data_IF_885340891875
#
_entry.id   IF_885340891875
#
_cell.length_a   1.000
_cell.length_b   1.000
_cell.length_c   1.000
_cell.angle_alpha   90.00
_cell.angle_beta   90.00
_cell.angle_gamma   90.00
#
_symmetry.space_group_name_H-M   'P 1'
#
loop_
_entity.id
_entity.type
_entity.pdbx_description
1 polymer ?
#
# COMPACT_ATOMS: atom_id res chain seq x y z
N UNK A 1 37.68 -11.68 -56.29
CA UNK A 1 38.20 -12.95 -56.85
C UNK A 1 37.85 -13.93 -55.88
N UNK A 2 36.75 -14.38 -55.86
CA UNK A 2 35.72 -14.80 -57.54
C UNK A 2 36.42 -15.94 -58.44
N UNK A 3 35.78 -17.08 -59.00
CA UNK A 3 34.25 -17.19 -58.68
C UNK A 3 34.09 -19.01 -58.89
N UNK A 4 33.31 -19.79 -58.32
CA UNK A 4 32.21 -20.59 -58.39
C UNK A 4 32.21 -21.49 -59.33
N UNK A 5 31.12 -22.57 -59.10
CA UNK A 5 30.52 -23.49 -59.97
C UNK A 5 31.38 -24.72 -60.04
N UNK A 6 30.74 -26.33 -59.71
CA UNK A 6 29.68 -26.56 -59.94
C UNK A 6 29.19 -27.82 -59.08
N UNK A 7 27.70 -27.42 -58.59
CA UNK A 7 26.48 -28.31 -58.19
C UNK A 7 26.28 -29.04 -59.81
N UNK A 8 25.21 -30.15 -60.02
CA UNK A 8 24.54 -31.04 -58.94
C UNK A 8 24.32 -32.42 -58.83
N UNK A 9 24.02 -32.96 -57.98
CA UNK A 9 22.99 -33.96 -57.93
C UNK A 9 21.84 -33.89 -56.42
N UNK A 10 21.08 -33.33 -56.84
CA UNK A 10 19.53 -34.12 -57.77
C UNK A 10 19.12 -35.82 -56.45
N UNK A 11 18.15 -34.74 -55.58
CA UNK A 11 17.35 -35.49 -55.50
C UNK A 11 15.59 -34.96 -54.75
N UNK A 12 15.06 -35.69 -56.15
CA UNK A 12 13.81 -35.36 -56.05
C UNK A 12 13.44 -36.22 -54.78
N UNK A 13 11.75 -35.95 -54.17
CA UNK A 13 11.59 -36.10 -53.07
C UNK A 13 9.85 -35.45 -53.06
N UNK A 14 8.98 -35.92 -53.63
CA UNK A 14 7.56 -34.93 -53.66
C UNK A 14 7.04 -35.55 -52.51
N UNK A 15 5.82 -35.21 -52.08
CA UNK A 15 4.52 -35.44 -50.91
C UNK A 15 5.30 -35.54 -49.65
N UNK A 16 4.26 -34.72 -48.93
CA UNK A 16 2.58 -34.30 -48.77
C UNK A 16 2.47 -32.43 -48.09
N UNK A 17 2.06 -31.78 -48.90
CA UNK A 17 1.40 -30.40 -47.99
C UNK A 17 0.17 -31.12 -46.87
N UNK A 18 0.23 -31.66 -45.98
CA UNK A 18 -0.45 -32.08 -44.71
C UNK A 18 -0.91 -30.08 -44.22
N UNK A 19 -1.97 -30.08 -45.13
CA UNK A 19 -2.94 -29.30 -44.32
C UNK A 19 -3.84 -29.35 -43.22
N UNK A 20 -3.27 -29.39 -42.35
CA UNK A 20 -3.72 -29.60 -40.56
C UNK A 20 -4.86 -28.71 -40.01
N UNK A 21 -5.88 -28.82 -40.88
CA UNK A 21 -7.22 -27.95 -40.00
C UNK A 21 -7.56 -27.87 -38.73
N UNK A 22 -6.52 -26.72 -38.11
CA UNK A 22 -6.90 -26.73 -36.34
C UNK A 22 -8.37 -26.27 -35.89
N UNK A 23 -8.77 -27.61 -35.86
CA UNK A 23 -10.35 -27.30 -35.57
C UNK A 23 -10.22 -27.14 -33.84
N UNK A 24 -10.21 -25.82 -33.36
CA UNK A 24 -10.73 -24.99 -31.96
C UNK A 24 -11.27 -25.72 -31.83
N UNK A 25 -11.08 -26.69 -30.99
CA UNK A 25 -12.04 -27.52 -29.64
C UNK A 25 -12.79 -26.95 -28.50
N UNK A 26 -13.58 -26.39 -29.15
CA UNK A 26 -15.09 -25.19 -28.46
C UNK A 26 -15.27 -26.34 -26.94
N UNK A 27 -15.20 -27.58 -26.63
CA UNK A 27 -15.14 -27.93 -25.36
C UNK A 27 -14.25 -27.48 -24.05
N UNK A 28 -13.07 -26.49 -23.98
CA UNK A 28 -12.52 -25.64 -23.06
C UNK A 28 -13.39 -25.20 -22.18
N UNK A 29 -13.88 -24.19 -23.53
CA UNK A 29 -14.94 -23.13 -23.25
C UNK A 29 -16.03 -23.18 -22.03
N UNK A 30 -16.58 -24.35 -21.86
CA UNK A 30 -18.05 -24.81 -21.43
C UNK A 30 -18.03 -24.39 -19.59
N UNK A 31 -15.68 -25.22 -19.51
CA UNK A 31 -15.39 -25.43 -18.17
C UNK A 31 -15.35 -24.31 -17.01
N UNK A 32 -14.37 -23.36 -18.39
CA UNK A 32 -13.90 -22.34 -17.66
C UNK A 32 -15.17 -20.72 -17.44
N UNK A 33 -16.68 -21.21 -17.85
CA UNK A 33 -17.58 -20.31 -17.69
C UNK A 33 -18.25 -20.45 -16.63
N UNK A 34 -18.37 -22.03 -16.23
CA UNK A 34 -18.47 -22.34 -14.65
C UNK A 34 -17.79 -21.91 -13.57
N UNK A 35 -16.22 -21.98 -13.39
CA UNK A 35 -15.60 -21.52 -12.48
C UNK A 35 -15.34 -20.24 -12.42
N UNK A 36 -15.39 -19.23 -13.58
CA UNK A 36 -15.74 -17.82 -13.61
C UNK A 36 -17.33 -17.60 -13.05
N UNK A 37 -18.07 -18.12 -13.14
CA UNK A 37 -19.16 -18.45 -12.32
C UNK A 37 -19.52 -18.47 -11.04
N UNK A 38 -18.52 -19.72 -10.50
CA UNK A 38 -18.55 -19.77 -9.26
C UNK A 38 -17.62 -19.33 -7.81
N UNK A 39 -16.49 -18.26 -9.52
CA UNK A 39 -15.39 -17.63 -8.39
C UNK A 39 -16.45 -15.95 -8.19
N UNK A 40 -17.49 -15.29 -9.37
CA UNK A 40 -18.59 -14.46 -8.75
C UNK A 40 -19.41 -14.47 -7.36
N UNK A 41 -19.84 -15.86 -7.73
CA UNK A 41 -20.76 -16.19 -6.49
C UNK A 41 -19.53 -16.16 -5.02
N UNK A 42 -18.54 -17.03 -4.84
CA UNK A 42 -17.34 -16.65 -3.79
C UNK A 42 -17.40 -15.57 -3.46
N UNK A 43 -17.10 -14.36 -4.16
CA UNK A 43 -17.00 -13.23 -4.65
C UNK A 43 -18.24 -12.39 -3.56
N UNK A 44 -19.46 -12.66 -4.18
CA UNK A 44 -20.39 -12.16 -3.81
C UNK A 44 -20.96 -12.85 -2.17
N UNK A 45 -20.65 -14.41 -1.86
CA UNK A 45 -21.09 -14.58 -1.04
C UNK A 45 -19.86 -14.07 0.27
N UNK A 46 -18.91 -13.82 0.22
CA UNK A 46 -17.80 -13.06 0.92
C UNK A 46 -18.06 -11.70 1.00
N UNK A 47 -18.66 -11.21 -0.15
CA UNK A 47 -19.47 -9.54 0.31
C UNK A 47 -20.75 -9.78 1.22
N UNK A 48 -20.94 -10.67 1.29
CA UNK A 48 -22.41 -10.19 2.48
C UNK A 48 -21.65 -10.95 3.28
N UNK A 49 -20.83 -11.96 3.53
CA UNK A 49 -20.10 -12.90 4.59
C UNK A 49 -18.93 -11.96 5.93
N UNK A 50 -18.78 -10.82 4.99
CA UNK A 50 -17.77 -10.37 5.57
C UNK A 50 -17.54 -10.13 7.57
N UNK A 51 -18.46 -10.10 7.66
CA UNK A 51 -18.92 -9.82 8.89
C UNK A 51 -18.76 -10.86 10.37
N UNK A 52 -18.67 -12.06 9.54
CA UNK A 52 -19.25 -13.41 10.07
C UNK A 52 -18.25 -14.09 10.77
N UNK A 53 -16.89 -14.31 9.28
CA UNK A 53 -15.62 -14.77 9.21
C UNK A 53 -15.13 -15.52 10.66
N UNK A 54 -15.49 -14.47 11.97
CA UNK A 54 -14.71 -14.89 13.17
C UNK A 54 -15.44 -16.02 13.92
N UNK A 55 -16.34 -16.30 13.11
CA UNK A 55 -17.39 -17.52 13.71
C UNK A 55 -16.27 -18.99 12.65
N UNK A 56 -16.32 -20.06 13.22
CA UNK A 56 -15.52 -21.12 12.81
C UNK A 56 -16.77 -21.61 11.85
N UNK A 57 -17.95 -21.73 11.96
CA UNK A 57 -18.85 -22.42 11.16
C UNK A 57 -19.45 -21.69 10.10
N UNK A 58 -19.29 -20.64 10.24
CA UNK A 58 -19.08 -19.33 8.79
C UNK A 58 -18.53 -19.55 8.26
N UNK A 59 -17.04 -19.71 8.95
CA UNK A 59 -15.57 -20.06 7.56
C UNK A 59 -15.52 -21.17 7.05
N UNK A 60 -15.91 -22.21 8.28
CA UNK A 60 -15.92 -23.85 7.34
C UNK A 60 -16.88 -24.12 6.47
N UNK A 61 -18.15 -23.21 6.61
CA UNK A 61 -18.85 -23.73 5.23
C UNK A 61 -18.62 -23.20 3.87
N UNK A 62 -18.41 -21.98 4.35
CA UNK A 62 -17.83 -20.82 2.95
C UNK A 62 -16.59 -21.49 1.96
N UNK A 63 -15.84 -22.14 2.94
CA UNK A 63 -14.55 -22.86 2.80
C UNK A 63 -15.09 -24.31 1.84
N UNK A 64 -15.89 -24.80 2.61
CA UNK A 64 -16.26 -25.68 1.92
C UNK A 64 -17.40 -25.85 0.41
N UNK A 65 -18.04 -25.07 0.79
CA UNK A 65 -18.60 -24.44 -0.57
C UNK A 65 -17.98 -24.02 -1.79
N UNK A 66 -17.18 -23.25 -1.78
CA UNK A 66 -16.38 -22.55 -2.77
C UNK A 66 -14.84 -23.66 -2.94
N UNK A 67 -14.44 -24.90 -2.38
CA UNK A 67 -13.28 -25.69 -2.16
C UNK A 67 -12.06 -25.85 -3.56
N UNK A 68 -13.22 -25.14 -4.83
CA UNK A 68 -12.85 -25.51 -6.15
C UNK A 68 -12.35 -24.13 -6.62
N UNK A 69 -12.68 -22.85 -6.31
CA UNK A 69 -12.33 -21.79 -6.27
C UNK A 69 -11.31 -20.86 -5.35
N UNK A 70 -11.07 -21.45 -4.74
CA UNK A 70 -10.00 -20.66 -3.48
C UNK A 70 -9.01 -21.01 -3.57
N UNK A 71 -8.34 -21.53 -4.28
CA UNK A 71 -7.16 -21.85 -5.39
C UNK A 71 -6.83 -20.95 -6.38
N UNK A 72 -7.88 -20.41 -6.89
CA UNK A 72 -7.94 -19.74 -8.43
C UNK A 72 -7.23 -18.59 -8.17
N UNK A 73 -7.02 -17.96 -9.39
CA UNK A 73 -6.83 -16.40 -9.55
C UNK A 73 -7.36 -16.34 -11.11
N UNK A 74 -8.69 -15.81 -11.66
CA UNK A 74 -9.36 -14.72 -12.71
C UNK A 74 -8.66 -13.72 -12.63
N UNK A 75 -8.46 -13.40 -13.91
CA UNK A 75 -7.64 -12.32 -14.63
C UNK A 75 -8.26 -10.63 -14.24
N UNK A 76 -9.71 -10.52 -14.14
CA UNK A 76 -10.19 -9.41 -14.06
C UNK A 76 -10.00 -8.81 -12.20
N UNK A 77 -9.99 -9.85 -11.29
CA UNK A 77 -9.72 -9.50 -9.83
C UNK A 77 -9.21 -10.28 -9.35
N UNK A 78 -7.79 -10.97 -9.81
CA UNK A 78 -6.52 -12.10 -9.00
C UNK A 78 -7.88 -12.95 -8.43
N UNK A 79 -6.81 -13.62 -7.04
CA UNK A 79 -7.68 -14.57 -6.53
C UNK A 79 -8.32 -13.72 -5.24
N UNK A 80 -9.15 -14.75 -4.31
CA UNK A 80 -10.22 -14.52 -3.53
C UNK A 80 -9.57 -13.38 -2.55
N UNK A 81 -7.91 -13.57 -1.77
CA UNK A 81 -7.38 -12.73 -1.05
C UNK A 81 -7.06 -11.02 -1.54
N UNK A 82 -6.81 -11.30 -3.01
CA UNK A 82 -7.17 -9.44 -3.70
C UNK A 82 -8.95 -9.03 -3.46
N UNK A 83 -9.76 -9.83 -3.01
CA UNK A 83 -10.98 -9.38 -3.10
C UNK A 83 -11.00 -9.30 -1.84
N UNK A 84 -10.23 -10.15 -0.75
CA UNK A 84 -11.13 -10.29 0.90
C UNK A 84 -10.15 -8.25 1.04
N UNK A 85 -8.65 -8.47 0.63
CA UNK A 85 -8.38 -7.51 1.18
C UNK A 85 -8.57 -5.72 0.71
N UNK A 86 -9.70 -5.78 -0.77
CA UNK A 86 -10.36 -5.03 -1.57
C UNK A 86 -11.38 -4.40 -0.32
N UNK A 87 -12.30 -5.54 0.32
CA UNK A 87 -13.46 -5.26 1.34
C UNK A 87 -13.02 -4.45 2.25
N UNK A 88 -11.95 -4.61 3.10
CA UNK A 88 -11.26 -4.59 3.98
C UNK A 88 -10.57 -3.16 3.82
N UNK A 89 -9.90 -2.72 2.49
CA UNK A 89 -9.82 -1.38 2.20
C UNK A 89 -10.43 0.00 2.82
N UNK A 90 -11.78 -0.18 2.46
CA UNK A 90 -12.52 1.27 3.12
C UNK A 90 -13.09 0.72 3.94
N UNK A 91 -12.98 -0.35 4.81
CA UNK A 91 -13.95 -0.51 5.96
C UNK A 91 -13.20 -0.56 7.22
N UNK A 92 -14.05 -0.59 8.36
CA UNK A 92 -13.60 0.02 9.92
C UNK A 92 -12.46 -1.53 10.45
N UNK A 93 -11.49 -1.04 11.03
CA UNK A 93 -10.53 -1.98 12.17
C UNK A 93 -11.46 -3.04 12.46
N UNK A 94 -12.63 -2.98 13.41
CA UNK A 94 -13.38 -4.37 13.55
C UNK A 94 -13.70 -4.95 12.44
N UNK A 95 -13.99 -5.18 11.26
CA UNK A 95 -14.37 -5.42 10.05
C UNK A 95 -13.22 -6.55 9.40
N UNK A 96 -11.92 -5.33 9.46
CA UNK A 96 -11.10 -5.84 9.26
C UNK A 96 -10.19 -6.97 10.20
N UNK A 97 -10.90 -7.09 11.51
CA UNK A 97 -10.16 -8.29 12.42
C UNK A 97 -11.11 -9.64 12.05
N UNK A 98 -12.42 -9.24 11.46
CA UNK A 98 -13.13 -10.47 10.94
C UNK A 98 -12.75 -10.88 9.56
N UNK A 99 -11.81 -10.44 9.04
CA UNK A 99 -11.39 -11.06 8.19
C UNK A 99 -9.93 -11.52 7.93
N UNK A 100 -9.42 -11.44 9.17
CA UNK A 100 -8.13 -12.40 9.24
C UNK A 100 -8.66 -13.82 9.27
N UNK A 101 -9.48 -14.91 10.09
CA UNK A 101 -9.21 -15.98 10.19
C UNK A 101 -9.39 -16.48 8.54
N UNK A 102 -10.16 -16.18 7.63
CA UNK A 102 -10.18 -16.93 6.53
C UNK A 102 -9.32 -16.28 5.47
N UNK A 103 -8.27 -15.57 5.53
CA UNK A 103 -6.91 -14.93 5.19
C UNK A 103 -5.94 -15.80 5.39
N UNK A 104 -5.73 -16.17 7.21
CA UNK A 104 -5.12 -17.40 7.48
C UNK A 104 -5.61 -18.73 7.21
N UNK A 105 -6.66 -19.19 6.58
CA UNK A 105 -6.91 -20.36 6.42
C UNK A 105 -6.53 -20.80 4.84
N UNK A 106 -7.11 -19.51 4.34
CA UNK A 106 -6.21 -19.22 2.54
C UNK A 106 -4.70 -19.68 2.34
N UNK A 107 -4.23 -18.79 3.01
CA UNK A 107 -2.69 -18.95 3.09
C UNK A 107 -1.86 -20.17 3.67
N UNK A 108 -2.30 -21.00 4.49
CA UNK A 108 -2.37 -22.12 4.93
C UNK A 108 -2.24 -23.16 4.48
N UNK A 109 -3.49 -23.16 3.33
CA UNK A 109 -3.87 -24.34 2.41
C UNK A 109 -3.45 -24.04 1.05
N UNK A 110 -2.81 -22.62 1.00
CA UNK A 110 -2.90 -21.83 -0.45
C UNK A 110 -2.09 -20.91 -0.84
N UNK A 111 -0.74 -21.38 0.15
CA UNK A 111 0.41 -19.85 0.45
C UNK A 111 0.61 -19.42 -1.27
N UNK A 112 0.72 -20.07 -2.43
CA UNK A 112 1.28 -19.77 -3.46
C UNK A 112 -0.11 -18.21 -4.05
N UNK A 113 -1.27 -17.90 -3.27
CA UNK A 113 -2.07 -17.36 -3.46
C UNK A 113 -1.56 -15.66 -3.77
N UNK A 114 -0.33 -15.98 -2.96
CA UNK A 114 0.47 -14.10 -2.47
C UNK A 114 1.07 -13.94 -3.76
N UNK A 115 1.63 -14.81 -4.37
CA UNK A 115 2.62 -14.39 -5.95
C UNK A 115 1.59 -13.66 -6.83
N UNK A 116 0.55 -14.40 -6.44
CA UNK A 116 -0.46 -14.52 -8.08
C UNK A 116 -0.27 -12.83 -8.01
N UNK A 117 -0.80 -11.97 -9.12
CA UNK A 117 -0.88 -11.02 -9.62
C UNK A 117 -2.02 -10.62 -10.25
N UNK A 118 -3.06 -9.50 -9.60
CA UNK A 118 -4.46 -9.04 -10.52
C UNK A 118 -4.41 -8.49 -11.68
N UNK A 119 -4.86 -7.67 -12.65
CA UNK A 119 -4.67 -7.01 -13.64
C UNK A 119 -4.60 -5.93 -13.33
N UNK A 120 -4.28 -5.20 -12.31
CA UNK A 120 -3.55 -3.88 -11.84
C UNK A 120 -1.82 -4.16 -11.50
N UNK A 121 -1.02 -5.96 -12.05
CA UNK A 121 -0.39 -5.96 -11.61
C UNK A 121 0.33 -6.17 -10.20
N UNK A 122 -0.54 -6.07 -9.26
CA UNK A 122 -0.35 -6.14 -7.84
C UNK A 122 -0.70 -7.06 -7.16
N UNK A 123 0.31 -7.82 -6.33
CA UNK A 123 0.12 -8.90 -5.32
C UNK A 123 -1.05 -8.17 -3.91
N UNK A 124 -1.64 -9.78 -3.22
CA UNK A 124 -2.67 -9.30 -2.01
C UNK A 124 -1.49 -8.89 -1.33
N UNK A 125 -0.26 -9.00 -1.08
CA UNK A 125 0.49 -8.19 0.00
C UNK A 125 1.05 -6.84 -0.45
N UNK A 126 0.59 -6.96 -2.06
CA UNK A 126 1.53 -5.38 -1.98
C UNK A 126 -0.12 -4.73 -1.92
N UNK A 127 -1.36 -5.32 -1.96
CA UNK A 127 -2.56 -4.34 -1.75
C UNK A 127 -2.65 -4.32 -0.36
N UNK A 128 -2.29 -5.46 0.82
CA UNK A 128 -2.24 -4.84 1.84
C UNK A 128 -1.79 -4.14 2.48
N UNK A 129 -0.48 -3.59 2.31
CA UNK A 129 0.86 -2.56 1.98
C UNK A 129 -0.44 -1.29 1.71
N UNK A 130 -0.61 -1.20 1.00
CA UNK A 130 -0.85 -0.25 0.21
C UNK A 130 -2.19 0.62 0.92
N UNK A 131 -3.06 -0.35 1.42
CA UNK A 131 -4.30 0.48 2.08
C UNK A 131 -3.82 0.40 3.70
N UNK A 132 -2.60 0.43 3.95
CA UNK A 132 -2.08 0.98 4.98
C UNK A 132 -2.70 0.05 6.26
N UNK A 133 -3.63 -0.95 6.20
CA UNK A 133 -3.99 -1.54 6.98
C UNK A 133 -3.28 -3.10 7.78
N UNK A 134 -1.97 -2.42 8.74
CA UNK A 134 -1.28 -2.77 9.16
C UNK A 134 -1.50 -4.54 10.03
N UNK A 135 -2.90 -4.29 10.64
CA UNK A 135 -3.90 -6.19 11.02
C UNK A 135 -3.75 -6.98 9.46
N UNK A 136 -3.92 -6.38 8.57
CA UNK A 136 -4.04 -7.36 7.54
C UNK A 136 -2.64 -7.68 6.92
N UNK A 137 -1.39 -7.08 6.59
CA UNK A 137 0.17 -7.55 6.90
C UNK A 137 0.46 -8.30 7.73
N UNK A 138 0.45 -8.05 9.11
CA UNK A 138 0.89 -8.42 10.26
C UNK A 138 -0.04 -9.88 9.87
N UNK A 139 -1.39 -9.93 9.70
CA UNK A 139 -2.12 -11.25 9.39
C UNK A 139 -1.94 -12.10 7.97
N UNK A 140 -1.37 -11.72 6.88
CA UNK A 140 -0.63 -12.49 6.01
C UNK A 140 0.65 -12.82 6.41
N UNK A 141 1.42 -12.65 7.19
CA UNK A 141 3.15 -12.61 7.46
C UNK A 141 2.98 -14.04 9.05
N UNK A 142 2.01 -13.70 9.26
CA UNK A 142 1.87 -14.38 10.96
C UNK A 142 2.03 -16.15 11.33
N UNK A 143 1.60 -16.91 9.67
CA UNK A 143 1.91 -18.57 9.95
C UNK A 143 3.38 -18.65 9.68
N UNK A 144 4.07 -17.51 9.00
CA UNK A 144 5.62 -17.76 8.47
C UNK A 144 6.67 -18.57 9.57
N UNK A 145 5.93 -18.70 10.62
CA UNK A 145 7.12 -19.12 11.88
C UNK A 145 6.60 -20.87 12.15
N UNK A 146 5.40 -21.49 11.21
CA UNK A 146 4.98 -22.41 11.38
C UNK A 146 4.80 -23.01 10.04
N UNK A 147 5.02 -22.10 8.74
CA UNK A 147 4.58 -22.98 7.52
C UNK A 147 5.58 -22.44 6.71
N UNK A 148 6.97 -23.24 6.30
CA UNK A 148 8.01 -22.73 5.36
C UNK A 148 7.02 -22.23 3.77
N UNK A 149 6.41 -23.05 3.43
CA UNK A 149 6.08 -22.77 2.60
C UNK A 149 5.58 -21.21 2.20
N UNK A 150 4.23 -20.76 2.60
CA UNK A 150 3.86 -19.64 3.59
C UNK A 150 5.17 -18.55 3.46
N UNK A 151 6.35 -19.14 4.43
CA UNK A 151 7.32 -18.27 4.61
C UNK A 151 8.43 -17.65 3.58
N UNK A 152 8.64 -18.77 1.49
CA UNK A 152 8.74 -18.54 0.86
C UNK A 152 7.80 -17.94 -0.05
N UNK A 153 6.12 -18.12 -0.15
CA UNK A 153 5.26 -17.66 -0.74
C UNK A 153 5.40 -15.72 -0.53
N UNK A 154 5.94 -15.13 1.15
CA UNK A 154 5.80 -13.94 1.69
C UNK A 154 6.96 -13.53 0.87
N UNK A 155 8.04 -14.41 1.15
CA UNK A 155 9.70 -13.76 0.20
C UNK A 155 9.54 -13.31 -1.01
N UNK A 156 8.79 -14.36 -1.64
CA UNK A 156 8.69 -14.13 -3.11
C UNK A 156 7.82 -13.31 -3.84
N UNK A 157 6.56 -12.58 -2.81
CA UNK A 157 5.75 -11.57 -2.86
C UNK A 157 6.15 -10.16 -2.38
N UNK A 158 7.18 -10.30 -1.53
CA UNK A 158 8.49 -9.32 -1.56
C UNK A 158 8.91 -8.41 -2.30
N UNK A 159 9.61 -9.58 -3.21
CA UNK A 159 10.24 -9.82 -4.44
C UNK A 159 9.98 -9.51 -5.77
N UNK A 160 8.22 -9.26 -5.48
CA UNK A 160 7.48 -9.60 -7.02
C UNK A 160 7.39 -7.42 -7.11
N UNK A 161 7.59 -6.72 -8.27
CA UNK A 161 7.83 -5.53 -8.06
C UNK A 161 5.83 -5.12 -8.91
N UNK A 162 5.16 -4.00 -8.64
CA UNK A 162 4.13 -3.94 -9.18
C UNK A 162 4.44 -2.86 -10.39
N UNK A 163 4.08 -3.33 -11.63
CA UNK A 163 4.65 -2.22 -12.94
C UNK A 163 3.82 -1.54 -13.16
N UNK A 164 2.61 -1.11 -12.71
CA UNK A 164 1.58 0.00 -12.95
C UNK A 164 2.10 1.20 -11.83
N UNK A 165 2.71 0.94 -10.93
CA UNK A 165 3.36 1.49 -9.49
C UNK A 165 4.88 1.91 -9.51
N UNK A 166 5.37 2.04 -11.29
CA UNK A 166 6.63 2.19 -11.37
C UNK A 166 7.35 1.36 -10.70
N UNK A 167 6.98 0.31 -11.04
CA UNK A 167 8.28 -0.98 -10.77
C UNK A 167 8.69 -1.12 -8.76
N UNK A 168 7.65 -0.85 -7.93
CA UNK A 168 7.40 -0.63 -6.55
C UNK A 168 7.76 -1.55 -6.19
N UNK A 169 8.22 -2.44 -5.42
CA UNK A 169 7.79 -3.93 -4.67
C UNK A 169 7.79 -3.28 -3.24
N UNK A 170 6.81 -4.18 -2.46
CA UNK A 170 6.42 -4.18 -0.91
C UNK A 170 6.98 -3.75 -0.11
N UNK A 171 8.72 -3.71 -0.20
CA UNK A 171 9.22 -2.30 0.71
C UNK A 171 9.41 -1.17 0.68
N UNK A 172 9.04 -1.15 -0.65
CA UNK A 172 9.10 0.31 -0.96
C UNK A 172 7.96 0.91 -0.43
N UNK A 173 7.04 0.57 -1.23
CA UNK A 173 5.35 1.02 -0.91
C UNK A 173 5.26 1.21 0.73
N UNK A 174 5.57 0.51 1.89
CA UNK A 174 5.74 0.44 2.97
C UNK A 174 6.44 1.20 3.87
N UNK A 175 7.68 2.15 2.88
CA UNK A 175 8.13 3.28 3.52
C UNK A 175 7.24 4.60 3.04
N UNK A 176 7.08 4.54 1.64
CA UNK A 176 6.25 5.33 0.69
C UNK A 176 5.01 6.09 1.72
N UNK A 177 4.08 4.94 2.08
CA UNK A 177 2.77 4.86 2.16
C UNK A 177 2.41 4.88 3.97
N UNK A 178 3.71 5.14 4.69
CA UNK A 178 4.26 5.32 5.87
C UNK A 178 3.54 4.57 6.98
N UNK A 179 3.65 2.87 6.98
CA UNK A 179 3.14 1.69 7.60
C UNK A 179 3.42 1.82 8.93
N UNK A 180 3.14 1.33 9.85
CA UNK A 180 3.36 0.71 10.82
C UNK A 180 4.90 0.32 11.10
N UNK A 181 5.55 1.04 12.10
CA UNK A 181 7.23 0.50 12.05
C UNK A 181 7.22 -0.76 12.44
N UNK A 182 6.19 -1.44 13.53
CA UNK A 182 6.70 -3.05 13.70
C UNK A 182 6.44 -3.46 13.02
N UNK A 183 5.65 -3.65 11.96
CA UNK A 183 5.16 -4.26 10.49
C UNK A 183 6.21 -4.10 9.58
N UNK A 184 6.74 -2.92 9.16
CA UNK A 184 7.90 -2.61 8.58
C UNK A 184 8.98 -3.23 9.03
N UNK A 185 9.57 -3.75 10.07
CA UNK A 185 10.26 -4.28 11.01
C UNK A 185 10.19 -5.56 11.08
N UNK A 186 8.94 -6.22 10.70
CA UNK A 186 9.02 -7.60 10.34
C UNK A 186 8.70 -8.03 8.96
N UNK A 187 8.64 -7.14 7.99
CA UNK A 187 8.68 -7.32 6.85
C UNK A 187 10.16 -7.40 6.63
N UNK A 188 11.16 -6.55 6.87
CA UNK A 188 12.40 -6.53 6.81
C UNK A 188 13.18 -8.12 7.57
N UNK A 189 12.43 -8.68 8.84
CA UNK A 189 12.96 -9.77 9.49
C UNK A 189 12.70 -10.83 8.34
N UNK A 190 11.27 -10.82 7.54
CA UNK A 190 11.17 -11.84 6.82
C UNK A 190 11.85 -11.92 4.85
N UNK A 191 11.99 -10.68 4.94
CA UNK A 191 12.45 -10.65 3.36
C UNK A 191 13.82 -11.27 3.04
N UNK A 192 14.45 -11.94 1.72
CA UNK A 192 15.81 -12.29 1.33
C UNK A 192 16.36 -11.04 1.01
N UNK A 193 17.80 -11.05 0.66
CA UNK A 193 18.78 -10.10 0.28
C UNK A 193 17.85 -9.30 -1.06
N UNK A 194 17.28 -10.24 -1.84
CA UNK A 194 16.83 -9.50 -3.51
C UNK A 194 15.71 -8.03 -3.05
N UNK A 195 14.94 -8.41 -2.00
CA UNK A 195 14.11 -7.41 -2.12
C UNK A 195 14.83 -6.26 -1.03
N UNK A 196 15.80 -5.98 -0.89
CA UNK A 196 16.39 -4.50 -0.24
C UNK A 196 17.21 -4.57 -1.54
N UNK A 197 17.63 -5.57 -2.50
CA UNK A 197 18.27 -4.93 -4.40
C UNK A 197 17.81 -4.17 -5.21
N UNK A 198 16.35 -4.52 -4.95
CA UNK A 198 15.39 -4.17 -5.71
C UNK A 198 15.15 -2.83 -6.21
N UNK A 199 15.20 -2.34 -7.14
CA UNK A 199 15.31 -0.88 -7.29
C UNK A 199 13.88 -0.30 -8.44
N UNK A 200 13.08 0.25 -7.96
CA UNK A 200 12.02 1.38 -8.53
C UNK A 200 12.42 1.67 -10.35
N UNK A 201 11.36 2.45 -11.18
CA UNK A 201 11.30 2.90 -12.46
C UNK A 201 12.32 3.85 -12.26
N UNK A 202 12.37 4.75 -11.30
CA UNK A 202 13.53 5.81 -10.74
C UNK A 202 14.86 5.34 -10.14
N UNK A 203 15.16 4.05 -10.14
CA UNK A 203 16.96 3.29 -9.74
C UNK A 203 16.47 3.20 -8.22
N UNK A 204 15.76 3.77 -7.54
CA UNK A 204 15.85 3.61 -6.14
C UNK A 204 15.60 2.29 -5.19
N UNK A 205 16.36 1.92 -4.43
CA UNK A 205 16.04 0.94 -3.52
C UNK A 205 14.96 1.13 -2.38
N UNK A 206 14.62 0.31 -1.67
CA UNK A 206 13.77 0.30 -0.16
C UNK A 206 14.12 1.73 0.55
N UNK A 207 15.81 1.29 0.59
CA UNK A 207 16.37 1.92 1.43
C UNK A 207 16.11 3.55 1.51
N UNK A 208 16.55 3.70 0.06
CA UNK A 208 16.24 5.67 -0.24
C UNK A 208 15.50 6.01 0.28
N UNK A 209 14.04 5.14 0.28
CA UNK A 209 12.48 5.57 0.40
C UNK A 209 12.64 5.67 1.98
N UNK A 210 13.31 5.13 3.26
CA UNK A 210 13.86 4.32 4.36
C UNK A 210 14.31 5.88 4.70
N UNK A 211 15.27 6.27 4.26
CA UNK A 211 15.88 7.90 4.26
C UNK A 211 15.55 8.98 4.09
N UNK A 212 14.07 9.12 3.80
CA UNK A 212 13.92 10.17 3.53
C UNK A 212 13.74 11.37 4.42
N UNK A 213 14.20 12.42 4.63
CA UNK A 213 14.13 13.48 5.65
C UNK A 213 12.77 13.85 6.29
N UNK A 214 11.30 13.77 5.53
CA UNK A 214 10.23 13.76 5.63
C UNK A 214 9.60 12.69 6.44
N UNK A 215 10.43 11.86 6.92
CA UNK A 215 10.11 10.59 7.72
C UNK A 215 10.98 10.13 8.79
N UNK A 216 12.22 11.66 9.21
CA UNK A 216 12.84 11.29 10.18
C UNK A 216 12.29 11.45 11.58
N UNK A 217 12.49 10.09 12.48
CA UNK A 217 11.82 9.83 13.63
C UNK A 217 12.78 8.67 14.18
N UNK A 218 12.72 8.49 15.61
CA UNK A 218 13.45 7.54 16.33
C UNK A 218 13.24 6.15 15.57
N UNK A 219 12.07 5.98 15.13
CA UNK A 219 11.48 4.24 14.90
C UNK A 219 12.47 4.38 13.34
N UNK A 220 12.50 5.52 12.81
CA UNK A 220 12.53 5.39 11.32
C UNK A 220 14.42 4.64 11.61
N UNK A 221 15.29 5.76 12.77
CA UNK A 221 16.54 5.50 12.64
C UNK A 221 17.14 3.77 13.25
N UNK A 222 15.98 3.06 14.09
CA UNK A 222 16.28 1.70 13.85
C UNK A 222 16.33 1.06 12.84
N UNK A 223 15.24 1.44 12.30
CA UNK A 223 14.99 0.62 10.89
C UNK A 223 16.06 0.74 9.78
N UNK A 224 17.20 1.79 10.16
CA UNK A 224 18.11 2.08 9.55
C UNK A 224 19.28 1.33 9.71
N UNK A 225 19.41 1.00 11.09
CA UNK A 225 20.27 0.03 12.11
C UNK A 225 19.84 -1.32 11.54
N UNK A 226 18.68 -1.92 11.45
CA UNK A 226 18.50 -2.79 10.87
C UNK A 226 18.83 -3.34 9.32
N UNK A 227 19.02 -2.32 8.40
CA UNK A 227 19.58 -2.07 7.29
C UNK A 227 20.94 -2.41 7.44
N UNK A 228 21.35 -1.65 8.33
CA UNK A 228 23.13 -1.53 8.63
C UNK A 228 23.47 -3.38 8.90
N UNK A 229 22.67 -3.78 9.71
CA UNK A 229 23.29 -5.20 10.43
C UNK A 229 23.35 -5.97 9.77
N UNK A 230 21.83 -6.08 9.08
CA UNK A 230 21.50 -7.31 7.87
C UNK A 230 23.13 -6.85 6.79
N UNK A 231 23.81 -5.28 6.31
CA UNK A 231 24.55 -5.44 5.48
C UNK A 231 25.96 -5.91 5.99
N UNK A 232 25.97 -5.43 7.14
CA UNK A 232 27.34 -6.40 8.02
C UNK A 232 27.43 -7.87 7.65
N UNK A 233 26.37 -8.55 7.93
CA UNK A 233 25.85 -9.57 7.78
C UNK A 233 26.30 -10.51 6.69
N UNK A 234 25.89 -9.38 5.34
CA UNK A 234 26.00 -9.89 3.78
C UNK A 234 27.30 -10.12 3.68
N UNK A 235 28.19 -8.79 3.90
CA UNK A 235 29.75 -8.80 3.90
C UNK A 235 30.26 -9.71 4.79
N UNK A 236 29.97 -10.06 6.02
CA UNK A 236 30.92 -11.08 6.47
C UNK A 236 30.85 -12.50 5.88
N UNK A 237 29.42 -12.76 5.49
CA UNK A 237 29.12 -14.10 4.78
C UNK A 237 30.25 -14.06 3.22
N UNK A 238 29.84 -12.77 2.57
CA UNK A 238 30.57 -13.16 1.37
C UNK A 238 32.48 -13.02 1.83
N UNK A 239 32.67 -12.22 2.58
CA UNK A 239 34.03 -12.01 2.80
C UNK A 239 34.73 -13.47 3.77
N UNK A 240 33.73 -14.36 3.36
CA UNK A 240 34.38 -15.87 4.37
C UNK A 240 34.31 -16.84 2.77
N UNK A 241 33.53 -16.57 1.65
CA UNK A 241 33.36 -16.80 0.46
C UNK A 241 34.08 -16.80 -0.50
N UNK A 242 34.68 -15.35 -1.23
CA UNK A 242 35.44 -14.80 -1.82
C UNK A 242 36.52 -14.10 -1.28
N UNK A 243 38.07 -15.57 -1.26
CA UNK A 243 38.68 -14.78 -0.79
C UNK A 243 39.44 -13.91 -1.74
N UNK A 244 39.12 -14.03 -3.39
CA UNK A 244 39.45 -13.47 -4.44
C UNK A 244 39.20 -11.94 -4.89
N UNK A 245 37.99 -11.77 -4.86
CA UNK A 245 37.17 -10.20 -5.20
C UNK A 245 37.36 -9.26 -3.78
N UNK A 246 38.68 -8.38 -4.21
CA UNK A 246 38.54 -7.10 -3.21
C UNK A 246 37.62 -6.26 -2.47
N UNK A 247 36.63 -6.27 -3.36
CA UNK A 247 35.45 -5.63 -3.13
C UNK A 247 33.78 -6.65 -3.43
N UNK A 248 33.32 -6.45 -1.92
CA UNK A 248 31.73 -6.59 -2.15
C UNK A 248 30.84 -5.80 -2.02
N UNK A 249 30.28 -5.64 -2.93
CA UNK A 249 29.39 -4.80 -3.17
C UNK A 249 27.74 -5.29 -2.30
N UNK A 250 26.61 -4.44 -2.35
CA UNK A 250 25.79 -4.50 -1.24
C UNK A 250 24.53 -4.29 -2.39
N UNK A 251 23.10 -3.80 -1.73
CA UNK A 251 22.31 -3.35 -1.83
C UNK A 251 22.31 -1.36 -1.01
N UNK A 252 23.66 -1.25 0.14
CA UNK A 252 24.21 -0.02 0.58
C UNK A 252 24.59 0.62 -0.62
N UNK A 253 25.62 -0.07 -1.31
CA UNK A 253 26.35 0.22 -2.94
C UNK A 253 25.71 0.46 -3.69
N UNK A 254 24.57 0.54 -3.82
CA UNK A 254 23.44 0.84 -4.98
C UNK A 254 22.93 2.26 -5.06
N UNK A 255 23.11 2.93 -6.54
CA UNK A 255 22.34 4.30 -6.43
C UNK A 255 20.94 4.50 -7.19
N UNK A 256 20.53 5.66 -6.67
CA UNK A 256 19.32 5.79 -7.95
C UNK A 256 19.75 6.24 -9.35
N UNK A 257 19.30 6.44 -9.92
CA UNK A 257 18.73 6.65 -11.38
C UNK A 257 19.63 8.15 -11.80
N UNK A 258 19.75 9.02 -10.98
CA UNK A 258 20.69 10.33 -10.95
C UNK A 258 22.15 10.21 -10.18
N UNK A 259 22.59 8.94 -9.59
CA UNK A 259 23.54 8.72 -9.51
C UNK A 259 23.65 8.99 -7.94
N UNK A 260 22.97 9.15 -7.41
CA UNK A 260 22.74 9.59 -5.68
C UNK A 260 22.79 8.02 -4.88
N UNK A 261 23.96 7.89 -3.90
CA UNK A 261 23.44 6.92 -2.81
C UNK A 261 22.79 7.23 -1.98
N UNK A 262 22.24 6.53 -0.91
CA UNK A 262 21.05 6.64 -0.21
C UNK A 262 21.57 7.61 0.50
N UNK A 263 23.37 7.80 1.08
CA UNK A 263 23.40 9.33 1.59
C UNK A 263 23.41 10.40 1.28
N UNK A 264 23.72 10.81 -0.67
CA UNK A 264 23.45 11.96 -1.05
C UNK A 264 21.53 12.22 -0.87
N UNK A 265 20.73 11.28 -1.32
CA UNK A 265 19.34 11.24 -1.61
C UNK A 265 18.78 11.36 0.01
N UNK A 266 19.41 11.08 1.32
CA UNK A 266 19.26 11.87 1.81
C UNK A 266 19.09 13.30 1.93
N UNK A 267 20.23 13.98 1.69
CA UNK A 267 20.71 15.43 1.52
C UNK A 267 19.74 16.15 0.93
N UNK A 268 20.01 15.26 -0.47
CA UNK A 268 18.87 15.90 -1.54
C UNK A 268 17.02 16.29 -0.77
N UNK A 269 17.06 15.43 -0.32
CA UNK A 269 15.48 14.92 0.31
C UNK A 269 15.35 16.08 1.27
N UNK A 270 16.85 16.55 2.17
CA UNK A 270 16.42 17.65 3.34
C UNK A 270 16.41 18.74 2.96
N UNK A 271 17.29 19.21 1.90
CA UNK A 271 17.24 20.70 1.05
C UNK A 271 15.83 21.02 0.54
N UNK A 272 14.73 19.53 -0.04
CA UNK A 272 13.55 20.12 -0.66
C UNK A 272 13.04 20.22 0.69
N UNK A 273 13.52 19.56 1.88
CA UNK A 273 11.89 19.84 3.02
C UNK A 273 12.16 21.12 3.47
N UNK A 274 13.78 21.82 3.50
CA UNK A 274 13.24 23.22 3.67
C UNK A 274 12.93 23.71 3.37
N UNK A 275 13.07 23.73 1.65
CA UNK A 275 12.24 24.89 0.64
C UNK A 275 10.75 24.48 0.74
N UNK A 276 10.60 23.11 0.69
CA UNK A 276 8.64 23.18 1.31
C UNK A 276 8.22 23.58 2.27
N UNK A 277 9.28 23.97 3.43
CA UNK A 277 8.74 24.31 4.93
C UNK A 277 8.83 26.29 4.19
N UNK A 278 10.30 26.69 4.30
CA UNK A 278 10.05 28.18 3.84
C UNK A 278 8.90 28.63 2.97
N UNK A 279 8.64 27.67 1.84
CA UNK A 279 7.12 28.14 0.81
C UNK A 279 5.99 28.01 1.68
N UNK A 280 6.11 27.23 2.58
CA UNK A 280 4.76 27.23 3.50
C UNK A 280 4.86 28.48 4.66
N UNK A 281 6.01 28.93 4.96
CA UNK A 281 5.54 30.05 5.74
C UNK A 281 5.34 31.18 5.20
N UNK A 282 6.18 31.47 4.01
CA UNK A 282 5.89 32.56 2.80
C UNK A 282 4.43 32.75 2.23
N UNK A 283 3.77 31.68 2.22
CA UNK A 283 2.23 31.28 1.94
C UNK A 283 1.40 31.68 3.05
N UNK A 284 1.61 31.76 4.65
CA UNK A 284 1.07 31.93 5.34
C UNK A 284 1.57 32.78 6.00
N UNK A 285 2.75 33.71 5.63
CA UNK A 285 2.84 35.35 6.05
C UNK A 285 1.43 36.01 4.55
N UNK A 286 1.88 35.63 3.59
CA UNK A 286 1.04 36.66 2.73
C UNK A 286 -0.82 36.29 2.74
N UNK A 287 -1.11 35.21 3.48
CA UNK A 287 -2.25 34.59 3.69
C UNK A 287 -2.38 35.53 5.18
N UNK A 288 -1.77 35.99 5.97
CA UNK A 288 -1.86 36.46 7.18
C UNK A 288 -2.21 38.16 6.85
N UNK A 289 -1.56 38.57 5.67
CA UNK A 289 -1.36 40.04 5.08
C UNK A 289 -2.88 40.27 4.85
N UNK A 290 -3.26 39.47 3.94
CA UNK A 290 -4.34 39.61 3.14
C UNK A 290 -5.55 39.44 3.84
N UNK A 291 -5.28 38.91 5.33
CA UNK A 291 -6.64 38.57 6.50
C UNK A 291 -6.21 40.03 7.24
N UNK A 292 -4.88 40.22 7.09
CA UNK A 292 -4.63 42.23 8.09
C UNK A 292 -5.62 43.08 6.80
N UNK A 293 -5.67 43.36 5.75
CA UNK A 293 -5.63 44.05 4.96
C UNK A 293 -6.90 44.18 4.83
N UNK A 294 -7.99 42.74 4.86
CA UNK A 294 -9.51 42.73 4.97
C UNK A 294 -9.89 43.46 6.12
N UNK A 295 -9.61 44.84 7.06
CA UNK A 295 -10.11 45.55 7.74
C UNK A 295 -11.71 45.48 8.45
N UNK A 296 -11.65 45.23 9.80
CA UNK A 296 -13.05 44.80 10.13
C UNK A 296 -14.40 45.54 9.43
N UNK A 297 -15.37 44.67 8.66
CA UNK A 297 -16.39 45.77 7.82
C UNK A 297 -17.13 45.94 9.15
N UNK A 298 -17.49 47.19 9.74
CA UNK A 298 -18.44 47.65 10.60
C UNK A 298 -19.59 47.72 10.07
N UNK A 299 -20.12 46.88 10.46
CA UNK A 299 -21.93 46.61 10.11
C UNK A 299 -22.50 48.50 10.20
N UNK A 300 -23.08 49.35 9.64
CA UNK A 300 -23.82 50.10 9.81
C UNK A 300 -24.89 49.99 10.21
N UNK A 301 -25.56 50.08 11.71
CA UNK A 301 -27.03 49.92 12.65
C UNK A 301 -27.90 51.01 12.48
N UNK A 302 -28.60 50.11 11.58
CA UNK A 302 -29.94 51.31 10.70
C UNK A 302 -31.14 51.19 12.32
N UNK A 303 -31.29 51.92 13.36
CA UNK A 303 -32.56 52.72 13.43
C UNK A 303 -33.98 51.33 13.84
N UNK A 304 -34.25 51.53 15.01
CA UNK A 304 -35.83 50.81 15.05
C UNK A 304 -36.74 52.30 15.27
N UNK A 305 -37.99 51.73 14.35
CA UNK A 305 -39.07 52.52 15.10
C UNK A 305 -40.59 51.23 14.24
N UNK A 306 -41.06 51.76 15.14
CA UNK A 306 -42.64 50.76 15.54
C UNK A 306 -43.60 50.90 13.95
N UNK A 307 -44.63 49.85 14.14
CA UNK A 307 -45.69 49.89 14.49
C UNK A 307 -46.35 51.06 13.36
N UNK A 308 -47.68 50.67 12.69
CA UNK A 308 -48.37 49.50 12.28
C UNK A 308 -48.81 48.89 10.96
N UNK A 309 -49.62 48.27 10.34
CA UNK A 309 -50.86 47.98 9.38
C UNK A 309 -51.04 47.24 7.98
N UNK A 310 -50.92 46.30 8.01
CA UNK A 310 -51.64 45.00 6.83
C UNK A 310 -51.72 45.37 5.85
N UNK A 311 -51.14 44.19 5.44
CA UNK A 311 -51.56 43.14 4.02
C UNK A 311 -51.44 43.94 2.57
N UNK A 312 -51.08 43.25 1.68
CA UNK A 312 -51.84 42.34 0.51
C UNK A 312 -50.82 41.89 -0.21
N UNK A 313 -51.01 40.71 -1.18
CA UNK A 313 -50.30 40.18 -2.18
C UNK A 313 -49.16 40.30 -2.96
N UNK A 314 -48.57 39.29 -3.34
CA UNK A 314 -47.19 39.15 -3.96
C UNK A 314 -47.32 38.42 -5.33
N UNK A 315 -46.71 39.12 -6.56
CA UNK A 315 -46.83 38.66 -7.50
C UNK A 315 -45.75 39.60 -8.84
N UNK A 316 -44.78 38.57 -9.66
CA UNK A 316 -44.36 38.43 -10.72
C UNK A 316 -42.98 39.32 -10.51
N UNK A 317 -41.64 39.52 -11.41
CA UNK A 317 -41.23 38.82 -11.72
C UNK A 317 -40.04 39.18 -12.51
N UNK A 318 -39.51 37.75 -13.11
CA UNK A 318 -37.98 37.89 -13.63
C UNK A 318 -36.61 38.84 -12.72
N UNK A 319 -35.57 38.73 -13.61
CA UNK A 319 -34.74 38.45 -15.36
C UNK A 319 -33.69 37.67 -14.70
N UNK A 320 -32.84 37.09 -15.46
CA UNK A 320 -31.58 36.56 -16.08
C UNK A 320 -30.33 36.13 -15.17
N UNK A 321 -29.15 35.57 -15.26
CA UNK A 321 -28.99 35.16 -16.74
C UNK A 321 -28.23 33.79 -17.03
N UNK A 322 -27.86 33.15 -17.92
CA UNK A 322 -27.04 32.11 -18.49
C UNK A 322 -25.63 32.37 -17.92
N UNK A 323 -24.62 31.42 -18.07
CA UNK A 323 -24.44 30.30 -18.94
C UNK A 323 -22.90 29.69 -18.03
N UNK A 324 -22.77 28.10 -18.58
CA UNK A 324 -22.95 26.79 -19.29
C UNK A 324 -22.80 25.32 -18.12
N UNK A 325 -22.83 24.26 -18.23
CA UNK A 325 -23.33 23.33 -19.11
C UNK A 325 -22.21 22.87 -19.95
N UNK A 326 -22.09 21.38 -19.83
CA UNK A 326 -21.52 19.85 -20.55
C UNK A 326 -20.53 19.57 -19.57
N UNK A 327 -21.27 18.17 -19.94
CA UNK A 327 -22.21 17.15 -20.02
C UNK A 327 -22.09 16.29 -18.84
N UNK A 328 -23.72 15.96 -18.34
CA UNK A 328 -24.45 15.11 -19.55
C UNK A 328 -24.27 13.43 -19.14
N UNK A 329 -24.86 12.49 -18.27
CA UNK A 329 -26.27 12.58 -17.62
C UNK A 329 -26.75 11.04 -18.37
N UNK A 330 -27.54 10.48 -17.94
CA UNK A 330 -28.31 9.79 -17.98
C UNK A 330 -29.02 8.80 -16.78
N UNK A 331 -30.30 9.48 -16.14
CA UNK A 331 -31.15 8.65 -14.68
C UNK A 331 -31.79 7.91 -15.42
N UNK A 332 -32.05 6.80 -14.56
CA UNK A 332 -33.31 6.18 -14.57
C UNK A 332 -33.27 5.34 -12.51
N UNK A 333 -34.23 5.49 -11.93
CA UNK A 333 -35.68 6.65 -12.14
C UNK A 333 -36.42 5.65 -10.58
N UNK A 334 -37.20 6.73 -10.03
CA UNK A 334 -38.31 5.78 -8.83
C UNK A 334 -38.01 4.59 -8.25
N UNK A 335 -39.05 4.61 -7.48
CA UNK A 335 -39.87 4.99 -6.63
C UNK A 335 -39.81 5.53 -5.39
N UNK A 336 -40.95 6.04 -4.19
CA UNK A 336 -40.69 5.61 -2.84
C UNK A 336 -42.00 5.73 -2.10
N UNK A 337 -42.50 4.83 -1.29
CA UNK A 337 -44.14 4.53 -0.57
C UNK A 337 -43.59 3.88 0.40
N UNK A 338 -44.33 3.93 1.44
CA UNK A 338 -44.40 3.07 2.87
C UNK A 338 -46.58 3.65 3.02
N UNK A 339 -46.93 2.41 3.76
CA UNK A 339 -47.12 3.24 5.25
C UNK A 339 -47.37 1.83 6.13
N UNK A 340 -47.79 2.49 7.44
CA UNK A 340 -48.75 1.31 8.72
C UNK A 340 -47.90 -0.03 8.16
N UNK A 341 -48.30 -0.52 9.70
CA UNK A 341 -48.82 -0.21 10.87
C UNK A 341 -49.60 -1.00 11.65
N UNK A 342 -49.03 -1.87 12.47
CA UNK A 342 -49.96 -2.65 14.08
C UNK A 342 -48.66 -3.47 14.91
N UNK A 343 -48.76 -3.06 16.42
CA UNK A 343 -50.15 -3.27 17.30
C UNK A 343 -50.32 -4.48 17.66
N UNK A 344 -50.27 -5.06 18.76
CA UNK A 344 -49.59 -4.51 20.47
C UNK A 344 -49.11 -5.74 20.47
N UNK A 345 -48.65 -6.54 21.59
CA UNK A 345 -48.83 -5.58 23.51
C UNK A 345 -47.72 -6.34 24.25
N UNK A 346 -48.03 -5.17 25.75
CA UNK A 346 -47.18 -5.75 27.04
C UNK A 346 -48.17 -6.81 27.98
N UNK A 347 -48.06 -6.90 29.45
CA UNK A 347 -46.53 -6.51 29.75
C UNK A 347 -46.05 -7.83 30.76
N UNK A 348 -44.74 -7.49 31.69
CA UNK A 348 -44.43 -8.76 32.73
C UNK A 348 -43.46 -7.57 33.84
N UNK A 349 -43.72 -7.70 34.85
CA UNK A 349 -43.57 -6.84 35.87
C UNK A 349 -42.23 -7.30 36.84
N UNK A 350 -41.58 -7.27 37.49
CA UNK A 350 -41.29 -7.13 39.15
C UNK A 350 -39.97 -8.56 38.94
N UNK A 351 -38.98 -8.06 39.82
CA UNK A 351 -38.69 -7.53 40.97
C UNK A 351 -37.02 -7.01 41.19
N UNK A 352 -36.59 -6.19 41.39
CA UNK A 352 -35.65 -5.54 42.95
C UNK A 352 -34.53 -6.67 43.00
N UNK A 353 -33.20 -6.05 42.92
CA UNK A 353 -31.49 -6.89 44.07
C UNK A 353 -31.09 -4.98 43.92
N UNK A 354 -29.88 -5.45 44.94
CA UNK A 354 -29.43 -4.30 45.64
C UNK A 354 -28.06 -3.78 45.15
N UNK A 355 -27.93 -2.32 46.18
CA UNK A 355 -27.01 -1.73 45.72
C UNK A 355 -25.79 -2.46 46.43
N UNK A 356 -24.38 -2.70 45.78
CA UNK A 356 -23.34 -2.46 46.41
C UNK A 356 -22.48 -1.33 46.29
N UNK A 357 -21.33 -1.23 46.96
CA UNK A 357 -20.29 -0.13 46.76
C UNK A 357 -18.60 -0.49 46.93
N UNK A 358 -18.14 0.11 46.29
CA UNK A 358 -16.25 0.25 46.37
C UNK A 358 -15.58 -0.96 45.46
N UNK A 359 -15.15 -0.23 44.73
CA UNK A 359 -13.96 -0.44 43.42
C UNK A 359 -13.36 0.17 42.59
N UNK A 360 -12.15 0.73 43.59
CA UNK A 360 -11.29 1.60 43.15
C UNK A 360 -10.64 0.75 42.06
N UNK A 361 -10.76 1.30 41.01
CA UNK A 361 -9.74 0.81 39.57
C UNK A 361 -9.53 1.49 38.49
N UNK A 362 -8.30 2.57 38.43
CA UNK A 362 -8.44 3.75 37.63
C UNK A 362 -7.98 2.89 36.18
N UNK A 363 -9.07 3.28 35.19
CA UNK A 363 -9.03 2.85 33.90
C UNK A 363 -7.66 2.95 33.29
N UNK A 364 -7.05 2.51 32.74
CA UNK A 364 -6.01 3.02 32.32
C UNK A 364 -6.08 3.95 30.83
N UNK A 365 -5.59 5.26 30.95
CA UNK A 365 -6.03 5.77 29.75
C UNK A 365 -5.86 5.26 28.43
N UNK A 366 -6.40 5.47 27.47
CA UNK A 366 -6.13 5.00 25.98
C UNK A 366 -5.09 6.23 25.04
N UNK A 367 -4.34 5.75 25.40
CA UNK A 367 -3.32 6.59 24.43
C UNK A 367 -3.90 6.68 23.27
N UNK A 368 -4.35 7.74 22.70
CA UNK A 368 -4.74 7.82 21.81
C UNK A 368 -3.61 8.94 21.03
N UNK A 369 -2.82 8.01 20.82
CA UNK A 369 -1.17 8.58 19.61
C UNK A 369 -1.98 10.27 18.75
N UNK A 370 -2.50 11.49 19.22
CA UNK A 370 -2.88 12.33 18.00
C UNK A 370 -0.86 12.55 18.12
N UNK A 371 -1.04 12.04 16.50
CA UNK A 371 -0.18 12.58 15.55
C UNK A 371 0.20 14.21 16.12
N UNK A 372 0.91 14.61 16.33
CA UNK A 372 2.38 15.74 17.03
C UNK A 372 2.30 15.89 16.06
N UNK A 373 2.47 17.10 15.09
CA UNK A 373 3.51 17.51 13.85
C UNK A 373 4.40 17.28 14.65
N UNK A 374 5.49 16.65 13.69
CA UNK A 374 7.16 15.88 14.47
C UNK A 374 7.65 17.36 14.58
N UNK A 375 8.38 17.40 15.88
CA UNK A 375 9.05 18.72 15.53
C UNK A 375 10.24 19.22 14.97
N UNK A 376 10.31 20.16 14.10
CA UNK A 376 11.48 20.42 13.50
C UNK A 376 12.68 20.06 14.35
N UNK A 377 13.08 20.42 15.34
CA UNK A 377 14.36 20.02 15.92
C UNK A 377 14.59 19.21 16.04
N UNK A 378 13.35 17.77 16.55
CA UNK A 378 13.79 16.38 16.93
C UNK A 378 14.13 15.67 15.13
N UNK A 379 13.66 16.37 14.51
CA UNK A 379 13.43 16.42 12.91
C UNK A 379 15.15 16.09 12.57
N UNK A 380 15.65 17.04 12.77
CA UNK A 380 17.04 17.74 12.36
C UNK A 380 17.93 16.69 13.25
N UNK A 381 17.42 16.53 14.41
CA UNK A 381 18.22 15.10 15.22
C UNK A 381 17.99 13.86 14.54
N UNK A 382 17.53 13.42 14.53
CA UNK A 382 17.11 12.63 13.51
C UNK A 382 17.01 12.21 12.72
N UNK A 383 17.62 13.78 11.52
CA UNK A 383 18.39 13.41 10.12
C UNK A 383 19.32 13.06 10.36
N UNK A 384 20.31 14.18 11.45
CA UNK A 384 21.70 13.81 11.61
C UNK A 384 22.44 12.64 12.11
N UNK A 385 21.37 11.84 13.10
CA UNK A 385 21.90 10.44 13.50
C UNK A 385 21.98 9.55 12.82
N UNK A 386 20.72 9.69 11.57
CA UNK A 386 20.64 8.93 10.40
C UNK A 386 22.08 8.94 9.09
N UNK A 387 21.94 9.83 9.12
CA UNK A 387 23.63 10.60 8.54
C UNK A 387 25.14 9.66 9.08
N UNK A 388 24.90 10.14 10.76
CA UNK A 388 25.91 9.99 11.20
C UNK A 388 26.18 8.35 10.80
N UNK A 389 25.48 7.65 11.20
CA UNK A 389 25.25 6.06 11.10
C UNK A 389 25.60 5.49 9.91
N UNK A 390 25.02 6.11 8.96
CA UNK A 390 25.29 5.52 7.58
C UNK A 390 26.75 6.36 7.20
N UNK A 391 27.30 6.78 7.55
CA UNK A 391 28.76 7.76 7.07
C UNK A 391 29.01 6.51 7.73
N UNK A 392 29.72 6.56 8.69
CA UNK A 392 30.90 5.93 9.89
C UNK A 392 30.30 4.46 9.73
N UNK A 393 29.26 3.70 9.53
CA UNK A 393 29.01 2.33 8.95
C UNK A 393 29.58 2.09 7.64
N UNK A 394 29.58 2.69 6.61
CA UNK A 394 29.85 3.01 5.32
C UNK A 394 31.50 2.66 5.25
N UNK A 395 32.35 4.07 6.07
CA UNK A 395 33.46 4.34 5.67
C UNK A 395 34.24 3.35 6.80
N UNK A 396 33.52 2.23 7.36
CA UNK A 396 34.14 1.28 8.49
C UNK A 396 34.41 0.21 7.65
N UNK A 397 33.88 -0.28 6.30
CA UNK A 397 33.14 -1.25 5.45
C UNK A 397 33.46 -1.07 3.74
N UNK A 398 33.97 -0.17 3.69
CA UNK A 398 34.25 -0.44 2.64
C UNK A 398 35.65 0.79 2.07
N UNK A 399 35.99 0.26 1.16
CA UNK A 399 37.82 1.16 0.77
C UNK A 399 37.62 2.74 0.31
N UNK A 400 38.04 3.49 0.80
CA UNK A 400 38.38 5.29 0.55
C UNK A 400 37.19 5.65 -1.02
N UNK A 401 37.80 4.75 -2.34
CA UNK A 401 37.13 5.02 -3.59
C UNK A 401 35.72 5.00 -3.35
N UNK A 402 34.83 4.13 -2.83
CA UNK A 402 33.83 3.72 -2.52
C UNK A 402 33.11 4.41 -1.45
N UNK A 403 33.68 4.48 -0.41
CA UNK A 403 33.42 5.73 0.18
C UNK A 403 33.35 6.96 -0.01
N UNK A 404 33.95 8.07 -0.86
CA UNK A 404 34.25 9.37 -1.60
C UNK A 404 32.89 9.03 -2.65
N UNK A 405 32.98 7.97 -3.72
CA UNK A 405 31.69 8.36 -4.21
C UNK A 405 30.08 7.93 -3.79
N UNK A 406 30.38 7.47 -1.98
CA UNK A 406 28.96 7.44 -1.64
C UNK A 406 28.43 8.68 -0.66
N UNK A 407 29.54 9.54 -0.40
CA UNK A 407 29.58 10.76 0.27
C UNK A 407 29.37 11.75 -0.78
N UNK A 408 30.06 11.75 -1.81
CA UNK A 408 29.93 12.86 -2.61
C UNK A 408 29.20 12.19 -4.09
N UNK A 409 29.24 11.25 -4.55
CA UNK A 409 28.87 11.22 -5.95
C UNK A 409 30.52 11.08 -7.10
N UNK A 410 29.78 10.25 -8.07
CA UNK A 410 31.37 9.82 -9.01
C UNK A 410 32.15 10.91 -9.19
N UNK A 411 31.35 11.98 -9.50
CA UNK A 411 31.74 13.27 -9.77
C UNK A 411 32.99 14.40 -9.44
N UNK A 412 34.10 13.73 -8.37
CA UNK A 412 35.09 14.13 -7.80
C UNK A 412 36.26 13.95 -8.41
N UNK A 413 35.85 13.20 -10.02
CA UNK A 413 37.02 13.93 -11.09
C UNK A 413 36.46 14.88 -11.90
N UNK A 414 36.99 15.82 -11.79
CA UNK A 414 36.44 17.16 -12.29
C UNK A 414 36.10 17.27 -13.64
N UNK A 415 35.07 17.59 -14.59
CA UNK A 415 34.85 18.23 -15.62
C UNK A 415 34.37 20.09 -15.55
#
# INVERSE_FOLDING_TARGET
>A
METHLNDPEFWDSDDEEFDMDEEESDDDEIGSRDLRSRFLAATAAMKQAHRNFSKPEALYDFLYEFRDVVSESTEDSGTLLHVAVELVRNETAVRSANMVPLIQNLLKEHPHLLTKRNRECRTPLYMAVWSRKSLLVDSMIHGCSEHPEWLSAVQDALEIPCAEDQNMACLHLAFEKKLHHKTIESLMGLARDGAFAMQDGTGKTPLHYAVECSQCSEARVRIIRLFIERDKSTLLIRKARDTAQPVVETFLDIVDRKGNSVYRHHLESAEKFQDLQRIKQEARASETLRALSLGPRKLPGMIRRTDEGVQTSEGSSTIENMRKSRYGDSEIGSARLTPLRRQDEDPGELSKSPRSEKGLEAKPKRDTERRTKADPESMAKYSKLLLDELQLHYMRTRNITMAVSFLYGKNLNGQ
#
